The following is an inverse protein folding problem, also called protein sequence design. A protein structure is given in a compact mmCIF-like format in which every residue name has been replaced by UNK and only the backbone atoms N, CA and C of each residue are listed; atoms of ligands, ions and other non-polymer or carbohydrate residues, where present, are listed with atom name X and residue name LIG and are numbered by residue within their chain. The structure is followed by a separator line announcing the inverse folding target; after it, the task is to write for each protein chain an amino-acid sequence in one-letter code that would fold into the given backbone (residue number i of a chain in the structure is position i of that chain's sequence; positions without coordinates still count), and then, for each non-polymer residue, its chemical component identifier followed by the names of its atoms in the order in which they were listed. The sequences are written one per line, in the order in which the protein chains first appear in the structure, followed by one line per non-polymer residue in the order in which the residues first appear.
data_IF_466604448070
#
_entry.id   IF_466604448070
#
_cell.length_a   1.000
_cell.length_b   1.000
_cell.length_c   1.000
_cell.angle_alpha   90.00
_cell.angle_beta   90.00
_cell.angle_gamma   90.00
#
_symmetry.space_group_name_H-M   'P 1'
#
loop_
_entity.id
_entity.type
_entity.pdbx_description
1 polymer ?
#
# COMPACT_ATOMS: atom_id res chain seq x y z
N UNK A 1 -5.63 -50.85 -33.12
CA UNK A 1 -5.75 -49.94 -32.45
C UNK A 1 -5.22 -50.69 -31.18
N UNK A 2 -4.26 -49.79 -30.64
CA UNK A 2 -3.77 -50.66 -29.37
C UNK A 2 -4.14 -50.11 -28.19
N UNK A 3 -4.42 -50.79 -27.12
CA UNK A 3 -4.96 -50.84 -25.65
C UNK A 3 -4.70 -49.29 -24.90
N UNK A 4 -3.35 -48.75 -25.09
CA UNK A 4 -2.92 -47.06 -25.00
C UNK A 4 -3.30 -46.60 -25.83
N UNK A 5 -3.56 -46.36 -27.17
CA UNK A 5 -4.37 -45.55 -28.03
C UNK A 5 -6.16 -45.02 -27.54
N UNK A 6 -6.08 -46.49 -27.38
CA UNK A 6 -7.98 -46.08 -26.65
C UNK A 6 -7.86 -45.61 -25.37
N UNK A 7 -6.98 -45.96 -24.33
CA UNK A 7 -7.32 -45.06 -23.01
C UNK A 7 -7.13 -43.61 -23.48
N UNK A 8 -6.35 -43.47 -24.30
CA UNK A 8 -5.26 -41.82 -24.60
C UNK A 8 -6.51 -40.79 -25.02
N UNK A 9 -7.58 -41.51 -25.61
CA UNK A 9 -7.90 -40.81 -26.82
C UNK A 9 -9.64 -40.18 -25.83
N UNK A 10 -9.75 -41.08 -24.51
CA UNK A 10 -11.08 -41.09 -23.30
C UNK A 10 -10.59 -40.16 -22.38
N UNK A 11 -9.34 -40.39 -21.88
CA UNK A 11 -8.12 -39.67 -20.65
C UNK A 11 -8.07 -38.29 -20.98
N UNK A 12 -7.63 -38.19 -22.31
CA UNK A 12 -6.95 -36.41 -22.10
C UNK A 12 -8.17 -35.61 -22.76
N UNK A 13 -9.36 -35.69 -22.70
CA UNK A 13 -9.87 -34.29 -22.98
C UNK A 13 -10.75 -34.21 -21.49
N UNK A 14 -10.64 -34.90 -20.85
CA UNK A 14 -11.11 -34.97 -19.78
C UNK A 14 -9.54 -34.06 -18.50
N UNK A 15 -8.27 -34.63 -19.00
CA UNK A 15 -7.02 -34.34 -18.58
C UNK A 15 -7.15 -32.71 -18.93
N UNK A 16 -7.47 -32.71 -19.97
CA UNK A 16 -7.36 -30.68 -20.77
C UNK A 16 -8.28 -30.03 -20.01
N UNK A 17 -9.20 -30.57 -20.14
CA UNK A 17 -11.04 -29.70 -19.25
C UNK A 17 -10.15 -29.37 -17.79
N UNK A 18 -9.85 -30.77 -17.36
CA UNK A 18 -9.35 -30.21 -15.82
C UNK A 18 -7.78 -29.75 -15.39
N UNK A 19 -7.19 -29.98 -16.55
CA UNK A 19 -5.94 -28.93 -16.64
C UNK A 19 -5.77 -27.41 -16.46
N UNK A 20 -6.95 -27.19 -17.62
CA UNK A 20 -7.57 -25.74 -17.80
C UNK A 20 -8.25 -25.31 -16.86
N UNK A 21 -9.20 -25.57 -15.87
CA UNK A 21 -9.67 -25.08 -14.50
C UNK A 21 -8.78 -25.24 -13.82
N UNK A 22 -7.97 -26.22 -13.50
CA UNK A 22 -6.95 -25.93 -12.08
C UNK A 22 -6.07 -24.89 -12.58
N UNK A 23 -5.60 -24.78 -13.63
CA UNK A 23 -4.58 -23.54 -14.29
C UNK A 23 -5.63 -22.05 -13.49
N UNK A 24 -6.50 -21.84 -14.24
CA UNK A 24 -7.25 -20.92 -13.94
C UNK A 24 -7.66 -20.65 -12.70
N UNK A 25 -8.03 -21.47 -11.62
CA UNK A 25 -7.68 -21.75 -10.63
C UNK A 25 -6.39 -21.13 -9.53
N UNK A 26 -5.47 -21.97 -10.00
CA UNK A 26 -3.95 -21.40 -9.40
C UNK A 26 -3.49 -20.08 -9.79
N UNK A 27 -3.57 -19.73 -11.18
CA UNK A 27 -3.29 -18.50 -11.34
C UNK A 27 -4.36 -17.07 -10.69
N UNK A 28 -5.86 -17.79 -10.63
CA UNK A 28 -6.48 -16.76 -9.85
C UNK A 28 -6.30 -16.63 -7.83
N UNK A 29 -5.64 -17.95 -7.54
CA UNK A 29 -5.23 -17.59 -6.08
C UNK A 29 -3.36 -16.93 -6.20
N UNK A 30 -3.10 -17.10 -6.74
CA UNK A 30 -1.77 -16.85 -7.20
C UNK A 30 -1.73 -15.25 -7.44
N UNK A 31 -2.98 -14.73 -7.83
CA UNK A 31 -3.33 -12.89 -8.06
C UNK A 31 -3.85 -12.81 -6.34
N UNK A 32 -4.68 -13.23 -6.00
CA UNK A 32 -5.42 -12.73 -4.79
C UNK A 32 -4.24 -13.31 -3.57
N UNK A 33 -2.52 -13.92 -3.92
CA UNK A 33 -2.06 -13.41 -2.78
C UNK A 33 -1.53 -12.48 -2.56
N UNK A 34 -2.06 -11.65 -1.30
CA UNK A 34 -1.83 -10.37 -0.66
C UNK A 34 -0.51 -9.90 -1.23
N UNK A 35 -0.02 -9.58 -2.47
CA UNK A 35 1.73 -8.68 -2.60
C UNK A 35 1.97 -7.28 -1.56
N UNK A 36 2.71 -7.64 -0.72
CA UNK A 36 3.26 -6.69 0.16
C UNK A 36 4.40 -6.27 -0.96
N UNK A 37 4.37 -4.74 -0.83
CA UNK A 37 5.00 -3.63 -1.78
C UNK A 37 5.79 -2.97 -0.52
N UNK A 38 6.91 -2.80 -0.28
CA UNK A 38 7.67 -1.69 0.68
C UNK A 38 7.51 -0.21 -0.58
N UNK A 39 7.36 0.85 0.18
CA UNK A 39 7.22 2.19 0.29
C UNK A 39 8.63 2.77 0.88
N UNK A 40 9.56 3.32 -0.27
CA UNK A 40 10.46 3.76 0.52
C UNK A 40 10.52 5.97 0.66
N UNK A 41 11.04 6.13 1.66
CA UNK A 41 11.27 7.50 1.42
C UNK A 41 12.10 8.42 0.10
N UNK A 42 11.62 8.93 -0.46
CA UNK A 42 12.89 9.74 -1.69
C UNK A 42 13.39 10.51 -1.05
N UNK A 43 14.66 10.90 -0.59
CA UNK A 43 14.84 11.82 0.06
C UNK A 43 14.51 12.40 0.92
N UNK A 44 15.01 13.52 2.01
CA UNK A 44 14.29 13.99 3.51
C UNK A 44 12.97 14.05 3.11
N UNK A 45 12.36 13.48 4.28
CA UNK A 45 11.10 13.73 4.13
C UNK A 45 10.36 14.34 5.78
N UNK A 46 9.61 15.90 5.20
CA UNK A 46 9.51 16.80 5.89
C UNK A 46 7.74 17.52 5.83
N UNK A 47 7.14 16.55 6.73
CA UNK A 47 5.35 16.50 6.16
C UNK A 47 4.67 17.65 6.20
N UNK A 48 5.62 18.49 7.27
CA UNK A 48 5.14 20.03 7.60
C UNK A 48 5.23 21.21 6.48
N UNK A 49 6.66 21.02 5.78
CA UNK A 49 6.67 21.34 4.33
C UNK A 49 6.55 20.94 2.99
N UNK A 50 5.55 19.72 3.35
CA UNK A 50 4.91 19.10 1.92
C UNK A 50 5.76 18.27 1.40
N UNK A 51 6.81 18.02 1.64
CA UNK A 51 8.14 17.40 1.22
C UNK A 51 8.55 15.86 2.05
N UNK A 52 7.66 14.99 1.16
CA UNK A 52 7.72 13.63 2.00
C UNK A 52 7.45 12.80 0.95
N UNK A 53 7.82 12.50 0.01
CA UNK A 53 7.57 11.54 -1.39
C UNK A 53 8.35 10.12 -0.97
N UNK A 54 7.27 9.38 -0.72
CA UNK A 54 7.32 7.76 -0.90
C UNK A 54 7.15 6.76 -2.01
N UNK A 55 8.13 6.14 -2.36
CA UNK A 55 8.09 5.67 -3.77
C UNK A 55 8.42 3.91 -3.87
N UNK A 56 7.82 3.69 -4.71
CA UNK A 56 8.04 1.90 -5.57
C UNK A 56 7.85 1.75 -6.67
N UNK A 57 8.82 1.22 -7.36
CA UNK A 57 8.90 1.29 -8.99
C UNK A 57 8.46 3.20 -9.25
N UNK A 58 6.93 3.01 -9.91
CA UNK A 58 6.27 4.25 -10.36
C UNK A 58 5.80 4.86 -9.77
N UNK A 59 4.95 3.49 -8.91
CA UNK A 59 4.02 4.31 -7.64
C UNK A 59 4.72 5.15 -6.18
N UNK A 60 4.58 6.72 -6.78
CA UNK A 60 4.73 7.60 -5.76
C UNK A 60 3.48 8.06 -4.61
N UNK A 61 3.48 8.16 -3.20
CA UNK A 61 2.81 9.08 -2.78
C UNK A 61 3.50 9.85 -1.29
N UNK A 62 2.57 11.18 -1.76
CA UNK A 62 3.42 12.47 -1.21
C UNK A 62 2.16 12.46 0.37
N UNK A 63 3.32 12.61 1.61
CA UNK A 63 2.97 12.63 3.00
C UNK A 63 2.95 13.95 3.26
N UNK A 64 1.55 15.08 3.50
CA UNK A 64 1.96 16.35 4.08
C UNK A 64 0.68 16.45 5.30
N UNK A 65 1.61 17.14 6.14
CA UNK A 65 0.13 17.86 7.25
C UNK A 65 0.15 19.15 7.15
N UNK A 66 -1.22 19.97 6.99
CA UNK A 66 -1.77 21.17 7.24
C UNK A 66 -2.63 21.00 8.65
N UNK A 67 -1.93 22.03 9.30
CA UNK A 67 -2.89 22.77 10.57
C UNK A 67 -3.43 21.53 11.04
N UNK A 68 -3.03 20.24 10.92
CA UNK A 68 -3.54 19.12 11.74
C UNK A 68 -4.67 18.29 11.24
N UNK A 69 -4.53 18.66 9.64
CA UNK A 69 -5.07 17.72 8.20
C UNK A 69 -4.52 17.10 7.95
N UNK A 70 -3.75 15.91 7.87
CA UNK A 70 -2.84 14.46 7.30
C UNK A 70 -3.57 14.56 6.33
N UNK A 71 -3.02 14.08 5.09
CA UNK A 71 -3.14 14.38 3.60
C UNK A 71 -1.99 13.49 2.62
N UNK A 72 -2.60 12.32 2.38
CA UNK A 72 -1.92 11.40 1.46
C UNK A 72 -2.52 11.76 0.17
N UNK A 73 -1.29 12.09 -0.86
CA UNK A 73 -1.70 12.05 -2.27
C UNK A 73 -1.31 10.90 -3.27
N UNK A 74 -1.72 10.30 -4.19
CA UNK A 74 -0.71 9.24 -4.77
C UNK A 74 -1.08 9.43 -6.23
N UNK A 75 -0.28 8.91 -7.25
CA UNK A 75 0.17 8.98 -8.81
C UNK A 75 -0.79 7.85 -9.15
N UNK A 76 -0.93 6.39 -8.59
CA UNK A 76 -2.16 5.45 -9.03
C UNK A 76 -3.59 6.05 -7.65
N UNK A 77 -4.48 5.83 -8.41
CA UNK A 77 -6.17 5.99 -7.32
C UNK A 77 -5.76 4.72 -6.41
N UNK A 78 -6.09 4.69 -5.02
CA UNK A 78 -6.09 3.78 -4.21
C UNK A 78 -7.35 3.86 -3.34
N UNK A 79 -7.60 2.39 -2.78
CA UNK A 79 -8.84 1.92 -2.22
C UNK A 79 -8.90 2.15 -0.52
N UNK A 80 -7.74 2.31 -0.18
CA UNK A 80 -7.97 2.56 1.50
C UNK A 80 -6.05 2.95 1.58
N UNK A 81 -6.22 3.85 2.61
CA UNK A 81 -5.22 4.36 3.31
C UNK A 81 -5.67 4.49 5.12
N UNK A 82 -4.29 3.65 5.65
CA UNK A 82 -4.39 4.30 7.02
C UNK A 82 -2.96 4.50 7.17
N UNK A 83 -3.15 5.80 8.29
CA UNK A 83 -1.62 6.41 8.87
C UNK A 83 -1.49 5.99 10.30
N UNK A 84 -0.28 5.72 11.04
CA UNK A 84 0.51 5.28 12.10
C UNK A 84 1.23 6.00 12.68
N UNK A 85 0.74 6.86 13.49
CA UNK A 85 1.43 7.91 14.40
C UNK A 85 2.05 6.30 15.19
N UNK A 86 3.30 6.71 15.26
CA UNK A 86 5.01 5.50 16.29
C UNK A 86 5.18 6.18 17.27
N UNK A 87 4.73 6.66 18.51
CA UNK A 87 5.33 6.78 19.96
C UNK A 87 6.86 5.89 20.14
N UNK A 88 7.37 6.76 20.82
CA UNK A 88 8.70 6.60 21.49
C UNK A 88 8.78 5.41 22.12
N UNK A 89 7.41 4.67 22.51
CA UNK A 89 7.64 2.94 22.91
C UNK A 89 6.97 1.98 22.02
N UNK A 90 7.09 2.18 20.30
CA UNK A 90 7.21 1.78 19.68
C UNK A 90 5.24 1.40 19.15
N UNK A 91 4.47 2.07 19.70
CA UNK A 91 2.92 1.76 20.16
C UNK A 91 2.62 2.87 19.18
N UNK A 92 1.73 2.24 17.85
CA UNK A 92 1.41 2.87 16.60
C UNK A 92 -0.43 2.65 17.08
N UNK A 93 -0.57 4.37 16.59
CA UNK A 93 -1.98 4.50 16.92
C UNK A 93 -2.83 4.64 15.43
N UNK A 94 -3.29 4.10 15.13
CA UNK A 94 -3.98 3.90 13.50
C UNK A 94 -5.01 5.13 13.59
N UNK A 95 -4.50 5.71 12.16
CA UNK A 95 -5.64 6.92 11.59
C UNK A 95 -5.98 6.29 10.38
N UNK A 96 -7.65 5.51 10.33
CA UNK A 96 -8.50 5.54 8.80
C UNK A 96 -8.23 6.61 8.11
N UNK A 97 -7.87 6.92 7.00
CA UNK A 97 -8.10 8.27 6.09
C UNK A 97 -9.27 7.98 5.60
N UNK A 98 -9.67 9.24 5.21
CA UNK A 98 -11.15 9.24 4.29
C UNK A 98 -10.34 9.60 2.64
N UNK A 99 -11.28 8.77 2.24
CA UNK A 99 -11.02 9.72 0.68
C UNK A 99 -11.85 11.46 0.86
N UNK A 100 -11.01 12.34 0.08
CA UNK A 100 -11.10 13.70 -0.10
C UNK A 100 -12.44 13.99 -1.41
N UNK A 101 -12.16 14.40 -2.69
CA UNK A 101 -12.65 14.69 -3.08
C UNK A 101 -12.62 13.52 -4.43
N UNK A 102 -11.33 12.34 -4.83
CA UNK A 102 -11.03 11.51 -5.74
C UNK A 102 -10.10 10.48 -4.83
N UNK A 103 -10.20 9.57 -5.40
CA UNK A 103 -9.05 7.87 -5.06
C UNK A 103 -7.97 8.48 -5.03
N UNK A 104 -7.21 9.82 -5.56
CA UNK A 104 -5.96 10.19 -5.54
C UNK A 104 -5.46 11.13 -4.21
N UNK A 105 -6.66 11.62 -3.36
CA UNK A 105 -6.19 12.46 -1.96
C UNK A 105 -7.13 12.01 -0.77
N UNK A 106 -6.73 11.28 0.21
CA UNK A 106 -6.76 10.93 1.01
C UNK A 106 -6.41 11.77 2.45
N UNK A 107 -7.44 11.84 3.31
CA UNK A 107 -7.01 12.79 4.17
C UNK A 107 -7.59 12.39 5.98
N UNK A 108 -7.16 12.87 6.97
CA UNK A 108 -7.41 12.57 8.11
C UNK A 108 -7.63 13.91 9.38
N UNK A 109 -7.76 14.12 10.29
CA UNK A 109 -7.48 14.97 11.13
C UNK A 109 -6.28 13.99 12.05
N UNK A 110 -5.54 14.36 12.09
CA UNK A 110 -4.05 14.23 13.58
C UNK A 110 -3.27 14.50 13.96
N UNK A 111 -3.43 14.91 14.88
CA UNK A 111 -2.19 15.37 16.27
C UNK A 111 -0.97 15.45 15.34
N UNK A 112 -0.34 14.99 14.20
CA UNK A 112 0.50 15.04 13.93
C UNK A 112 1.53 16.53 13.74
N UNK A 113 0.46 17.48 13.30
CA UNK A 113 1.30 19.00 13.26
C UNK A 113 1.33 19.30 14.47
N UNK A 114 1.07 18.78 15.54
CA UNK A 114 1.52 19.20 17.14
C UNK A 114 2.52 18.75 18.16
N UNK A 115 2.75 17.39 17.10
CA UNK A 115 4.20 16.40 17.63
C UNK A 115 5.20 16.73 16.74
N UNK A 116 5.33 17.42 15.74
CA UNK A 116 6.33 18.09 15.17
C UNK A 116 6.33 19.66 14.74
N UNK A 117 5.78 19.96 16.16
CA UNK A 117 5.46 21.81 15.35
C UNK A 117 6.89 22.68 15.75
N UNK A 118 8.30 21.70 15.99
CA UNK A 118 9.28 22.23 16.30
C UNK A 118 9.87 22.19 15.36
N UNK A 119 10.88 22.70 14.75
CA UNK A 119 12.02 22.64 13.95
C UNK A 119 13.35 21.59 14.90
N UNK A 120 13.34 20.24 13.98
CA UNK A 120 14.57 19.51 14.24
C UNK A 120 13.89 18.23 15.10
N UNK A 121 12.39 18.47 15.76
CA UNK A 121 11.42 17.54 16.10
C UNK A 121 10.96 16.52 14.78
N UNK A 122 11.63 15.17 15.00
CA UNK A 122 11.02 14.05 14.35
C UNK A 122 10.14 13.02 14.95
N UNK A 123 9.43 12.67 14.09
CA UNK A 123 8.27 11.41 14.94
C UNK A 123 8.36 11.08 13.67
N UNK A 124 7.78 9.09 13.88
CA UNK A 124 7.93 8.12 12.97
C UNK A 124 6.69 7.17 12.69
N UNK A 125 6.22 7.14 11.69
CA UNK A 125 5.11 7.10 10.77
C UNK A 125 5.38 5.82 10.25
N UNK A 126 4.20 4.99 10.05
CA UNK A 126 3.96 4.04 9.17
C UNK A 126 2.76 4.34 8.25
N UNK A 127 2.84 3.75 7.05
CA UNK A 127 1.47 4.24 5.76
C UNK A 127 1.11 2.72 5.33
N UNK A 128 0.16 2.40 5.67
CA UNK A 128 -0.79 1.61 4.59
C UNK A 128 -1.57 1.45 3.56
N UNK A 129 -1.27 1.16 2.59
CA UNK A 129 -2.01 1.90 1.14
C UNK A 129 -2.38 0.37 0.82
N UNK A 130 -3.82 0.65 -0.06
CA UNK A 130 -4.19 -0.91 -0.71
C UNK A 130 -4.55 -0.44 -2.30
N UNK A 131 -4.56 -1.06 -2.90
CA UNK A 131 -4.19 -0.85 -4.30
C UNK A 131 -4.89 -1.93 -4.83
N UNK A 132 -6.60 -2.06 -5.51
CA UNK A 132 -6.81 -3.83 -5.79
C UNK A 132 -6.18 -4.96 -4.80
N UNK A 133 -6.36 -4.88 -3.58
CA UNK A 133 -6.08 -6.33 -3.01
C UNK A 133 -4.66 -6.24 -2.53
N UNK A 134 -3.77 -5.62 -3.20
CA UNK A 134 -1.93 -5.55 -3.75
C UNK A 134 -2.04 -4.48 -2.09
N UNK A 135 -0.81 -4.86 -0.97
CA UNK A 135 -0.82 -3.95 0.10
C UNK A 135 0.38 -3.23 0.04
N UNK A 136 0.56 -1.69 0.35
CA UNK A 136 1.72 -1.00 -0.29
C UNK A 136 2.04 -0.59 1.66
N UNK A 137 2.85 -0.43 2.01
CA UNK A 137 3.17 -0.12 3.43
C UNK A 137 4.76 0.60 3.44
N UNK A 138 4.95 1.67 4.47
CA UNK A 138 5.97 2.78 4.70
C UNK A 138 6.53 2.18 6.01
N UNK A 139 7.46 2.66 6.83
CA UNK A 139 7.92 3.41 7.81
C UNK A 139 8.97 4.44 7.49
N UNK A 140 8.72 5.24 8.31
CA UNK A 140 9.67 6.38 7.72
C UNK A 140 9.41 7.08 8.95
N UNK A 141 10.26 7.64 9.22
CA UNK A 141 10.64 9.53 9.97
C UNK A 141 10.52 10.54 9.25
N UNK A 142 9.74 11.24 9.94
CA UNK A 142 9.21 12.70 8.87
C UNK A 142 10.16 13.64 10.44
N UNK A 143 10.85 14.40 9.81
CA UNK A 143 11.77 15.35 10.54
C UNK A 143 11.33 17.32 10.18
N UNK A 144 10.76 17.84 11.13
CA UNK A 144 10.85 19.28 10.66
C UNK A 144 12.00 20.17 10.40
N UNK A 145 12.52 20.70 9.43
CA UNK A 145 13.85 21.30 9.10
C UNK A 145 13.64 22.78 9.62
N UNK A 146 12.60 23.55 9.54
CA UNK A 146 11.99 25.36 9.47
C UNK A 146 11.01 25.30 10.73
#
# INVERSE_FOLDING_TARGET
MNKHTKTAIIVAPILTILGFALADLWEENSASQARAFELVPFGHCDVSNQKCILKTGEFEVNVMDEKGITTVNSTFPIDTATLFLVDKANQATPFQLGMKDSPYYWKRETPLGSLIANKGESYKLRLIIEIKGGKYFSEFYTQTIN
#
